data_IF_231124553066
#
_entry.id   IF_231124553066
#
_cell.length_a   1.000
_cell.length_b   1.000
_cell.length_c   1.000
_cell.angle_alpha   90.00
_cell.angle_beta   90.00
_cell.angle_gamma   90.00
#
_symmetry.space_group_name_H-M   'P 1'
#
loop_
_entity.id
_entity.type
_entity.pdbx_description
1 polymer ?
#
# COMPACT_ATOMS: atom_id res chain seq x y z
N UNK A 1 -17.16 26.04 -6.16
CA UNK A 1 -15.54 25.35 -6.73
C UNK A 1 -16.66 24.02 -7.59
N UNK A 2 -16.32 23.45 -8.46
CA UNK A 2 -16.51 21.74 -9.08
C UNK A 2 -15.85 20.80 -8.83
N UNK A 3 -16.18 19.78 -8.27
CA UNK A 3 -15.28 18.86 -8.27
C UNK A 3 -15.48 17.61 -9.37
N UNK A 4 -14.62 16.13 -9.33
CA UNK A 4 -14.66 15.15 -9.92
C UNK A 4 -15.28 14.28 -8.85
N UNK A 5 -15.78 13.04 -8.89
CA UNK A 5 -16.68 12.39 -7.92
C UNK A 5 -16.04 10.71 -8.62
N UNK A 6 -16.01 9.83 -7.88
CA UNK A 6 -16.19 8.45 -8.03
C UNK A 6 -16.58 7.72 -7.40
N UNK A 7 -17.25 7.14 -7.86
CA UNK A 7 -18.38 6.19 -7.57
C UNK A 7 -18.92 4.69 -8.35
N UNK A 8 -18.40 3.83 -7.85
CA UNK A 8 -18.32 2.66 -7.93
C UNK A 8 -17.43 2.17 -9.20
N UNK A 9 -15.93 3.05 -9.39
CA UNK A 9 -14.73 2.76 -9.68
C UNK A 9 -15.37 4.13 -11.41
N UNK A 10 -16.32 4.52 -11.57
CA UNK A 10 -16.82 5.31 -12.55
C UNK A 10 -16.01 7.02 -11.97
N UNK A 11 -15.77 7.92 -12.37
CA UNK A 11 -15.72 9.22 -12.69
C UNK A 11 -16.37 9.87 -13.59
N UNK A 12 -16.88 11.15 -12.39
CA UNK A 12 -17.87 11.63 -12.97
C UNK A 12 -17.29 13.51 -12.59
N UNK A 13 -17.21 14.15 -13.59
CA UNK A 13 -17.05 15.21 -13.34
C UNK A 13 -16.09 16.99 -14.45
N UNK A 14 -15.87 17.83 -14.44
CA UNK A 14 -16.26 18.60 -12.94
C UNK A 14 -17.45 19.13 -12.94
N UNK A 15 -17.90 18.96 -11.96
CA UNK A 15 -19.66 19.17 -10.84
C UNK A 15 -19.49 20.24 -10.38
N UNK A 16 -20.82 21.30 -10.08
CA UNK A 16 -20.92 21.66 -9.09
C UNK A 16 -21.83 21.03 -8.03
N UNK A 17 -21.69 21.48 -6.15
CA UNK A 17 -21.83 20.28 -5.31
C UNK A 17 -23.34 20.56 -5.88
N UNK A 18 -23.96 21.13 -6.22
CA UNK A 18 -25.45 20.98 -6.57
C UNK A 18 -26.37 20.15 -7.26
N UNK A 19 -24.98 19.82 -8.09
CA UNK A 19 -26.05 18.96 -9.47
C UNK A 19 -24.75 17.26 -8.96
N UNK A 20 -24.06 17.16 -8.13
CA UNK A 20 -23.67 16.15 -7.74
C UNK A 20 -24.91 15.24 -6.61
N UNK A 21 -25.26 16.42 -5.91
CA UNK A 21 -26.09 15.62 -4.93
C UNK A 21 -27.65 14.73 -5.69
N UNK A 22 -27.70 15.16 -6.64
CA UNK A 22 -28.68 14.40 -7.90
C UNK A 22 -28.07 13.41 -8.36
N UNK A 23 -26.50 13.21 -8.37
CA UNK A 23 -26.40 11.32 -8.84
C UNK A 23 -26.65 10.38 -7.98
N UNK A 24 -27.19 9.84 -9.06
CA UNK A 24 -27.30 8.39 -8.00
C UNK A 24 -26.37 7.12 -7.46
N UNK A 25 -26.27 7.06 -6.23
CA UNK A 25 -25.27 6.64 -5.45
C UNK A 25 -24.12 7.61 -4.88
N UNK A 26 -23.94 8.87 -5.21
CA UNK A 26 -23.04 9.86 -4.09
C UNK A 26 -23.83 10.02 -2.88
N UNK A 27 -22.47 9.92 -2.17
CA UNK A 27 -22.94 9.70 -0.43
C UNK A 27 -21.48 10.36 0.54
N UNK A 28 -21.84 10.75 1.81
CA UNK A 28 -21.16 11.28 2.41
C UNK A 28 -19.41 10.22 2.54
N UNK A 29 -19.58 9.37 1.76
CA UNK A 29 -18.18 8.76 1.79
C UNK A 29 -17.81 8.63 0.24
N UNK A 30 -18.63 9.35 -0.89
CA UNK A 30 -18.02 9.17 -2.00
C UNK A 30 -16.66 9.73 -1.88
N UNK A 31 -15.74 9.05 -2.95
CA UNK A 31 -14.63 10.27 -2.97
C UNK A 31 -14.73 10.99 -4.01
N UNK A 32 -14.12 12.38 -3.64
CA UNK A 32 -14.09 13.74 -4.25
C UNK A 32 -13.17 14.30 -4.38
N UNK A 33 -12.32 15.04 -5.69
CA UNK A 33 -11.54 15.99 -5.89
C UNK A 33 -11.76 17.04 -6.11
N UNK A 34 -11.37 18.52 -5.39
CA UNK A 34 -11.59 19.64 -6.27
C UNK A 34 -10.45 19.68 -7.57
N UNK A 35 -11.54 20.78 -8.20
CA UNK A 35 -10.59 21.15 -9.97
C UNK A 35 -9.66 21.85 -9.85
N UNK A 36 -9.56 22.73 -8.84
CA UNK A 36 -8.37 23.24 -8.56
C UNK A 36 -6.63 22.59 -8.11
N UNK A 37 -7.36 21.37 -8.19
CA UNK A 37 -5.76 20.76 -7.64
C UNK A 37 -4.77 20.86 -8.88
N UNK A 38 -4.80 21.93 -9.74
CA UNK A 38 -3.97 22.23 -11.18
C UNK A 38 -3.82 21.14 -11.97
N UNK A 39 -3.48 20.80 -13.18
CA UNK A 39 -3.39 20.20 -14.56
C UNK A 39 -2.00 19.44 -14.09
N UNK A 40 -1.19 19.32 -13.16
CA UNK A 40 0.07 18.73 -12.63
C UNK A 40 -0.09 18.14 -11.28
N UNK A 41 -1.40 17.81 -10.56
CA UNK A 41 -1.77 16.92 -9.37
C UNK A 41 -1.56 15.55 -9.65
N UNK A 42 0.03 15.23 -10.22
CA UNK A 42 0.02 13.59 -10.18
C UNK A 42 -0.56 12.86 -8.69
N UNK A 43 -0.60 13.23 -8.08
CA UNK A 43 -1.57 12.89 -6.50
C UNK A 43 -2.71 14.06 -6.38
N UNK A 44 -3.75 13.73 -7.43
CA UNK A 44 -5.09 14.03 -6.71
C UNK A 44 -5.22 13.64 -5.50
N UNK A 45 -5.64 14.91 -4.73
CA UNK A 45 -5.70 14.81 -3.21
C UNK A 45 -7.40 14.38 -3.58
N UNK A 46 -7.78 13.21 -3.55
CA UNK A 46 -8.64 12.39 -3.16
C UNK A 46 -9.19 12.26 -1.83
N UNK A 47 -10.65 13.03 -1.04
CA UNK A 47 -11.02 12.58 -0.15
C UNK A 47 -12.19 12.59 -0.02
N UNK A 48 -12.92 11.65 0.86
CA UNK A 48 -14.33 11.77 1.45
C UNK A 48 -15.12 12.93 0.97
N UNK A 49 -16.36 12.78 0.52
CA UNK A 49 -16.97 14.07 0.57
C UNK A 49 -17.49 14.65 1.51
N UNK A 50 -17.57 14.41 2.51
CA UNK A 50 -17.69 14.79 3.60
C UNK A 50 -16.59 15.60 4.48
N UNK A 51 -15.39 15.50 3.87
CA UNK A 51 -14.20 16.26 4.82
C UNK A 51 -13.97 17.38 3.47
N UNK A 52 -15.28 18.39 2.63
CA UNK A 52 -15.64 19.51 1.68
C UNK A 52 -16.95 20.01 3.12
N UNK A 53 -16.37 20.89 3.37
CA UNK A 53 -17.67 21.77 4.04
C UNK A 53 -19.14 21.74 3.67
N UNK A 54 -19.03 22.22 1.97
CA UNK A 54 -19.48 22.87 1.27
C UNK A 54 -20.24 21.10 0.47
N UNK A 55 -19.44 20.37 0.56
CA UNK A 55 -20.48 18.67 -0.07
C UNK A 55 -21.33 18.83 1.28
N UNK A 56 -20.35 18.73 2.02
CA UNK A 56 -21.41 18.08 3.58
C UNK A 56 -22.21 18.86 3.99
N UNK A 57 -22.57 20.26 3.43
CA UNK A 57 -23.70 20.96 3.66
C UNK A 57 -24.97 20.06 2.63
N UNK A 58 -24.67 19.98 1.68
CA UNK A 58 -25.53 19.46 0.31
C UNK A 58 -26.39 17.83 1.14
N UNK A 59 -25.39 17.11 2.33
CA UNK A 59 -26.11 15.67 2.75
C UNK A 59 -27.09 16.14 4.48
N UNK A 60 -26.34 17.45 4.90
CA UNK A 60 -27.07 17.82 5.99
C UNK A 60 -27.56 19.43 6.33
N UNK A 61 -29.00 19.48 6.00
CA UNK A 61 -29.31 20.96 6.12
C UNK A 61 -28.85 21.72 7.14
N UNK A 62 -29.37 21.23 8.29
CA UNK A 62 -28.43 21.51 9.95
C UNK A 62 -27.53 21.49 9.74
N UNK A 63 -26.46 21.24 9.06
CA UNK A 63 -24.62 21.40 9.28
C UNK A 63 -24.53 22.48 9.71
N UNK A 64 -23.46 22.89 10.86
CA UNK A 64 -23.54 24.31 11.16
C UNK A 64 -22.77 24.75 9.92
N UNK A 65 -23.04 25.86 9.29
CA UNK A 65 -22.35 26.51 7.87
C UNK A 65 -21.29 27.31 8.71
N UNK A 66 -19.82 26.30 8.74
CA UNK A 66 -18.95 26.91 9.55
C UNK A 66 -18.52 28.20 9.09
N UNK A 67 -18.68 28.95 9.68
CA UNK A 67 -18.22 30.66 9.51
C UNK A 67 -16.49 30.24 9.27
N UNK A 68 -16.44 31.01 7.74
CA UNK A 68 -14.87 31.42 7.02
C UNK A 68 -14.18 31.31 8.58
N UNK A 69 -13.13 30.70 8.70
CA UNK A 69 -12.27 30.89 9.78
C UNK A 69 -11.45 32.05 9.03
N UNK A 70 -11.80 33.36 9.07
CA UNK A 70 -10.23 34.10 9.23
C UNK A 70 -8.85 33.13 8.99
N UNK A 71 -7.89 33.60 8.24
CA UNK A 71 -6.62 32.78 7.90
C UNK A 71 -5.71 33.49 9.70
N UNK A 72 -5.88 32.28 10.63
CA UNK A 72 -5.28 32.13 12.09
C UNK A 72 -3.68 32.82 11.62
N UNK A 73 -3.78 34.29 12.06
CA UNK A 73 -2.29 34.69 12.31
C UNK A 73 -1.53 33.93 13.91
N UNK A 74 -0.64 33.53 13.90
CA UNK A 74 0.25 32.86 14.78
C UNK A 74 0.10 32.93 16.29
N UNK A 75 -0.24 31.88 16.63
CA UNK A 75 -0.14 31.05 18.26
C UNK A 75 1.22 30.58 18.74
N UNK A 76 2.02 31.13 19.42
CA UNK A 76 3.14 30.13 19.71
C UNK A 76 2.75 28.77 19.99
N UNK A 77 3.59 27.82 19.57
CA UNK A 77 3.48 26.72 20.28
C UNK A 77 4.25 26.63 21.96
N UNK A 78 3.06 25.99 22.45
CA UNK A 78 3.25 25.22 24.26
C UNK A 78 4.53 24.05 23.90
N UNK A 79 5.60 24.08 24.43
CA UNK A 79 6.39 23.25 24.49
C UNK A 79 5.88 22.23 25.26
N UNK A 80 5.57 21.42 24.54
CA UNK A 80 6.07 20.14 24.99
C UNK A 80 6.88 19.18 24.53
N UNK A 81 7.76 18.75 25.44
CA UNK A 81 8.86 18.48 24.64
C UNK A 81 8.78 17.26 24.85
N UNK A 82 9.08 16.78 23.22
CA UNK A 82 9.49 16.13 22.73
C UNK A 82 10.84 15.35 22.49
N UNK A 83 10.95 13.93 23.20
CA UNK A 83 11.80 13.15 23.74
C UNK A 83 12.97 13.62 22.22
N UNK A 84 13.89 14.44 22.25
CA UNK A 84 14.82 14.76 21.10
C UNK A 84 15.61 13.61 20.48
N UNK A 85 15.39 13.42 19.15
CA UNK A 85 15.66 12.40 18.42
C UNK A 85 16.99 12.02 18.65
N UNK A 86 17.76 11.12 18.62
CA UNK A 86 19.16 11.03 18.70
C UNK A 86 20.38 12.05 17.84
N UNK A 87 20.97 12.78 18.49
CA UNK A 87 21.86 13.51 17.67
C UNK A 87 22.86 12.88 17.08
N UNK A 88 22.57 11.58 17.06
CA UNK A 88 23.57 10.50 15.94
C UNK A 88 22.96 10.58 14.16
N UNK A 89 21.91 10.69 14.04
CA UNK A 89 21.08 10.21 13.03
C UNK A 89 20.95 11.29 11.74
N UNK A 90 20.62 12.63 12.50
CA UNK A 90 20.56 13.97 12.13
C UNK A 90 22.23 14.03 11.74
N UNK A 91 23.53 13.88 12.16
CA UNK A 91 24.76 14.20 12.00
C UNK A 91 25.01 13.46 11.37
N UNK A 92 24.54 12.11 10.53
CA UNK A 92 25.35 11.08 9.81
C UNK A 92 24.69 11.55 8.43
N UNK A 93 23.29 12.31 8.28
CA UNK A 93 22.52 12.58 7.34
C UNK A 93 23.44 14.05 6.35
N UNK A 94 23.71 14.82 7.39
CA UNK A 94 24.36 15.96 7.55
C UNK A 94 25.63 16.04 6.68
N UNK A 95 26.60 14.65 7.18
CA UNK A 95 28.11 14.07 6.96
C UNK A 95 27.45 13.70 5.47
N UNK A 96 26.65 12.98 5.14
CA UNK A 96 26.23 12.04 3.56
C UNK A 96 26.26 13.78 3.23
N UNK A 97 25.09 14.68 3.07
CA UNK A 97 24.53 15.72 2.37
C UNK A 97 25.94 16.82 1.82
N UNK A 98 26.83 16.41 3.14
CA UNK A 98 28.05 17.78 2.81
C UNK A 98 29.20 16.88 1.65
N UNK A 99 29.36 15.12 1.85
CA UNK A 99 29.99 14.66 1.37
C UNK A 99 29.76 14.86 -0.42
N UNK A 100 28.17 14.67 -0.73
CA UNK A 100 28.02 14.49 -1.62
C UNK A 100 28.04 15.78 -2.40
N UNK A 101 27.86 16.92 -1.76
CA UNK A 101 28.56 18.21 -1.87
C UNK A 101 29.53 18.36 -2.50
N UNK A 102 30.88 18.30 -1.53
CA UNK A 102 32.23 17.75 -2.11
C UNK A 102 31.98 16.77 -3.40
N UNK A 103 31.50 16.18 -3.64
CA UNK A 103 31.90 15.17 -4.99
C UNK A 103 31.36 15.71 -6.01
N UNK A 104 30.05 16.45 -6.09
CA UNK A 104 29.61 17.56 -6.89
C UNK A 104 30.82 18.57 -7.25
N UNK A 105 31.16 19.51 -6.52
CA UNK A 105 32.28 20.40 -6.76
C UNK A 105 33.50 20.09 -7.01
N UNK A 106 33.94 18.49 -7.12
CA UNK A 106 34.84 17.72 -7.21
C UNK A 106 35.48 18.06 -8.83
N UNK A 107 36.66 19.13 -9.62
CA UNK A 107 36.69 19.03 -11.00
C UNK A 107 37.03 17.77 -11.88
N UNK A 108 35.89 17.49 -12.70
CA UNK A 108 35.95 16.10 -13.22
C UNK A 108 36.85 15.97 -14.07
N UNK A 109 38.26 16.54 -14.10
CA UNK A 109 39.35 16.52 -14.73
C UNK A 109 40.40 15.62 -14.56
N UNK A 110 39.85 14.92 -13.15
CA UNK A 110 40.46 13.79 -12.15
C UNK A 110 39.85 12.62 -11.90
N UNK A 111 38.65 12.27 -12.38
CA UNK A 111 37.91 11.22 -12.24
C UNK A 111 38.34 10.05 -12.42
N UNK A 112 39.26 9.77 -12.67
CA UNK A 112 40.08 7.93 -12.69
C UNK A 112 38.45 7.05 -12.10
N UNK A 113 38.56 5.93 -12.25
CA UNK A 113 38.04 5.05 -11.93
C UNK A 113 37.52 4.39 -10.02
N UNK A 114 38.88 5.27 -9.96
CA UNK A 114 38.64 5.19 -8.16
C UNK A 114 37.76 6.24 -7.58
N UNK A 115 36.38 7.21 -8.10
CA UNK A 115 35.21 7.63 -7.88
C UNK A 115 34.13 6.98 -7.96
N UNK A 116 34.15 5.28 -8.60
CA UNK A 116 33.10 4.45 -8.55
C UNK A 116 33.05 3.93 -7.37
N UNK A 117 34.32 3.50 -6.26
CA UNK A 117 34.72 3.09 -5.15
C UNK A 117 33.86 3.25 -3.75
N UNK A 118 34.12 4.52 -3.93
CA UNK A 118 33.27 5.55 -2.75
C UNK A 118 31.80 5.73 -3.03
N UNK A 119 30.77 5.30 -3.56
CA UNK A 119 29.43 5.37 -4.07
C UNK A 119 29.14 3.40 -3.99
N UNK A 120 30.06 2.70 -4.23
CA UNK A 120 29.45 1.18 -3.92
C UNK A 120 29.55 1.03 -2.43
N UNK A 121 30.70 2.00 -1.51
CA UNK A 121 30.66 1.91 -0.11
C UNK A 121 29.35 2.80 0.50
N UNK A 122 29.11 3.79 0.11
CA UNK A 122 27.80 4.20 0.16
C UNK A 122 26.46 3.68 0.04
N UNK A 123 26.39 2.83 -0.58
CA UNK A 123 25.48 2.15 -0.83
C UNK A 123 25.36 0.67 -0.25
N UNK A 124 26.93 0.46 -0.07
CA UNK A 124 26.27 -1.00 0.89
C UNK A 124 26.09 -0.42 2.22
N UNK A 125 26.32 1.03 2.71
CA UNK A 125 26.16 1.36 4.00
C UNK A 125 24.41 1.24 3.83
N UNK A 126 23.75 2.23 2.79
CA UNK A 126 22.45 2.42 2.93
C UNK A 126 22.01 0.91 2.78
N UNK A 127 22.56 0.17 2.15
CA UNK A 127 21.14 -1.08 2.41
C UNK A 127 21.40 -1.74 3.64
N UNK A 128 22.41 -1.48 4.29
CA UNK A 128 22.82 -2.26 5.86
C UNK A 128 21.83 -1.50 6.73
N UNK A 129 21.64 0.13 6.56
CA UNK A 129 20.80 0.81 7.32
C UNK A 129 19.18 0.33 7.24
N UNK A 130 18.98 0.18 5.58
CA UNK A 130 17.73 -0.50 5.25
C UNK A 130 17.49 -1.48 6.02
N UNK A 131 18.26 -2.37 6.13
CA UNK A 131 18.15 -3.85 6.53
C UNK A 131 18.22 -3.48 8.10
N UNK A 132 18.82 -2.62 9.12
CA UNK A 132 18.33 -2.34 10.47
C UNK A 132 17.42 -1.79 10.61
N UNK A 133 16.95 -0.92 10.04
CA UNK A 133 15.62 -0.32 10.00
C UNK A 133 14.63 -1.49 9.56
N UNK A 134 14.58 -2.49 8.79
CA UNK A 134 13.37 -3.46 8.41
C UNK A 134 13.19 -4.48 10.27
N UNK A 135 14.69 -5.00 9.82
CA UNK A 135 14.45 -5.34 11.67
C UNK A 135 14.29 -4.87 13.20
N UNK A 136 14.75 -3.63 12.67
CA UNK A 136 13.65 -2.72 13.73
C UNK A 136 11.60 -2.67 13.80
N UNK A 137 11.55 -2.57 12.51
CA UNK A 137 9.88 -2.51 12.22
C UNK A 137 9.34 -4.01 12.96
N UNK A 138 9.93 -5.05 12.13
CA UNK A 138 9.39 -6.56 12.75
C UNK A 138 9.86 -6.33 14.26
N UNK A 139 10.88 -6.36 15.11
CA UNK A 139 10.80 -6.07 16.23
C UNK A 139 9.56 -5.01 16.91
N UNK A 140 9.48 -4.21 16.52
CA UNK A 140 8.19 -3.05 17.06
C UNK A 140 7.00 -4.11 16.26
N UNK A 141 6.40 -4.84 15.72
CA UNK A 141 5.78 -5.23 15.27
C UNK A 141 5.21 -6.51 16.25
N UNK A 142 6.44 -7.45 16.71
CA UNK A 142 6.29 -8.76 17.56
C UNK A 142 5.80 -8.07 19.22
N UNK A 143 6.45 -6.67 19.27
CA UNK A 143 6.07 -6.45 20.63
C UNK A 143 4.51 -5.89 20.46
N UNK A 144 4.22 -4.92 19.60
CA UNK A 144 2.91 -5.03 19.18
C UNK A 144 2.18 -6.10 19.53
N UNK A 145 2.17 -6.90 18.86
CA UNK A 145 1.44 -8.71 19.24
C UNK A 145 1.56 -8.75 20.80
N UNK A 146 2.72 -8.85 21.18
CA UNK A 146 2.50 -9.61 22.62
C UNK A 146 2.10 -8.65 23.47
N UNK A 147 1.47 -7.32 23.77
CA UNK A 147 1.06 -5.83 24.44
C UNK A 147 -0.40 -6.60 23.88
N UNK A 148 -0.82 -6.71 22.58
CA UNK A 148 -2.11 -6.97 22.47
C UNK A 148 -2.50 -8.60 22.76
N UNK A 149 -2.08 -9.90 22.80
CA UNK A 149 -2.45 -11.05 23.12
C UNK A 149 -3.00 -11.01 24.32
N UNK A 150 -2.38 -10.35 25.43
CA UNK A 150 -2.99 -10.47 26.96
C UNK A 150 -4.53 -9.72 27.04
N UNK A 151 -4.79 -8.32 26.24
CA UNK A 151 -5.83 -7.77 26.01
C UNK A 151 -6.64 -8.74 25.26
N UNK A 152 -6.35 -9.52 24.45
CA UNK A 152 -7.59 -10.02 24.11
C UNK A 152 -7.79 -11.52 24.50
N UNK A 153 -7.16 -11.87 25.56
CA UNK A 153 -7.64 -12.63 26.18
C UNK A 153 -8.42 -12.28 27.58
N UNK A 154 -8.41 -11.31 28.05
CA UNK A 154 -9.12 -10.35 28.89
C UNK A 154 -10.58 -10.16 28.20
N UNK A 155 -10.99 -10.04 26.88
CA UNK A 155 -11.88 -9.73 26.13
C UNK A 155 -12.70 -11.04 25.72
N UNK A 156 -12.04 -12.03 25.19
CA UNK A 156 -12.27 -13.58 25.97
C UNK A 156 -13.13 -14.14 26.59
N UNK A 157 -12.33 -13.46 27.99
CA UNK A 157 -13.20 -13.96 29.41
C UNK A 157 -13.97 -13.05 29.57
N UNK A 158 -14.20 -11.79 29.58
CA UNK A 158 -15.45 -11.14 30.18
C UNK A 158 -16.59 -11.43 28.88
N UNK A 159 -16.15 -11.74 27.81
CA UNK A 159 -17.24 -12.29 26.87
C UNK A 159 -17.97 -13.35 27.21
N UNK A 160 -17.62 -14.70 27.64
CA UNK A 160 -17.73 -15.70 28.31
C UNK A 160 -18.41 -15.42 29.77
N UNK A 161 -17.63 -14.36 30.58
CA UNK A 161 -18.46 -14.60 31.74
C UNK A 161 -19.76 -13.88 31.11
N UNK A 162 -20.07 -12.78 30.18
CA UNK A 162 -21.29 -12.19 30.11
C UNK A 162 -22.35 -13.49 29.44
N UNK A 163 -21.62 -14.09 28.55
CA UNK A 163 -22.49 -15.39 28.15
C UNK A 163 -23.19 -16.98 29.31
N UNK A 164 -22.40 -16.62 30.11
CA UNK A 164 -22.62 -17.17 31.40
C UNK A 164 -23.70 -16.21 32.33
N UNK A 165 -23.64 -15.34 32.86
CA UNK A 165 -24.56 -14.87 33.13
C UNK A 165 -26.34 -14.60 32.13
N UNK A 166 -25.95 -14.21 30.74
CA UNK A 166 -26.98 -14.55 29.70
C UNK A 166 -27.89 -16.11 30.22
N UNK A 167 -26.78 -17.24 29.82
CA UNK A 167 -27.44 -18.17 30.39
C UNK A 167 -28.18 -18.38 31.77
N UNK A 168 -27.67 -17.63 32.80
CA UNK A 168 -28.63 -18.08 34.05
C UNK A 168 -29.46 -17.37 34.11
N UNK A 169 -30.17 -16.10 33.61
CA UNK A 169 -31.16 -15.42 33.98
C UNK A 169 -31.93 -15.50 32.61
N UNK A 170 -31.71 -16.60 31.82
CA UNK A 170 -32.91 -17.46 30.57
C UNK A 170 -33.07 -18.77 31.31
N UNK A 171 -32.32 -19.08 32.60
CA UNK A 171 -32.57 -20.51 32.73
C UNK A 171 -33.92 -19.86 34.49
N UNK A 172 -33.59 -18.95 34.78
CA UNK A 172 -34.27 -18.30 36.44
C UNK A 172 -34.54 -16.86 36.00
N UNK A 173 -35.45 -16.85 35.57
CA UNK A 173 -36.48 -15.32 35.49
C UNK A 173 -37.20 -14.68 37.02
N UNK A 174 -37.40 -15.30 37.84
CA UNK A 174 -38.47 -15.52 38.70
C UNK A 174 -37.81 -15.14 40.05
N UNK A 175 -36.70 -15.30 39.80
CA UNK A 175 -35.68 -15.92 41.79
C UNK A 175 -34.82 -14.96 41.77
N UNK A 176 -34.07 -14.29 40.77
CA UNK A 176 -32.58 -13.84 40.54
C UNK A 176 -32.84 -12.28 41.18
N UNK A 177 -32.49 -12.14 42.11
CA UNK A 177 -32.47 -10.78 43.07
C UNK A 177 -31.13 -9.75 42.11
N UNK A 178 -31.71 -8.85 41.99
CA UNK A 178 -31.23 -7.97 40.72
C UNK A 178 -29.64 -7.67 41.38
N UNK A 179 -29.94 -7.22 42.94
CA UNK A 179 -28.67 -6.43 43.25
C UNK A 179 -27.14 -7.18 43.00
N UNK A 180 -26.68 -8.42 42.80
CA UNK A 180 -25.87 -9.08 42.40
C UNK A 180 -25.37 -9.02 41.48
N UNK A 181 -26.65 -8.81 40.10
CA UNK A 181 -26.33 -8.23 38.77
C UNK A 181 -26.45 -7.04 38.43
N UNK A 182 -26.73 -5.78 39.61
CA UNK A 182 -26.22 -4.65 38.89
C UNK A 182 -24.35 -4.61 39.42
N UNK A 183 -24.07 -5.63 40.84
CA UNK A 183 -23.15 -5.36 41.10
C UNK A 183 -21.57 -5.97 39.85
N UNK A 184 -22.22 -6.62 39.66
CA UNK A 184 -21.58 -7.37 38.11
C UNK A 184 -21.37 -6.79 36.52
N UNK A 185 -22.92 -6.29 36.55
CA UNK A 185 -22.57 -5.11 35.28
C UNK A 185 -21.93 -3.88 35.99
N UNK A 186 -21.92 -3.43 36.91
CA UNK A 186 -21.02 -2.27 37.22
C UNK A 186 -19.14 -2.73 37.02
N UNK A 187 -19.26 -3.45 37.81
CA UNK A 187 -17.68 -4.25 37.76
C UNK A 187 -17.23 -4.64 36.02
N UNK A 188 -18.31 -4.96 35.27
CA UNK A 188 -18.11 -5.07 33.67
C UNK A 188 -17.79 -3.53 33.17
N UNK A 189 -18.57 -2.63 33.19
CA UNK A 189 -18.72 -1.15 33.36
C UNK A 189 -17.18 -1.00 33.28
N UNK A 190 -16.91 -1.04 34.67
CA UNK A 190 -15.65 -0.37 34.71
C UNK A 190 -14.37 -1.47 34.67
N UNK A 191 -14.36 -2.76 34.04
CA UNK A 191 -13.56 -3.37 33.22
C UNK A 191 -13.42 -2.77 31.77
N UNK A 192 -14.53 -2.46 31.25
CA UNK A 192 -14.45 -1.99 30.00
C UNK A 192 -14.00 -0.70 29.86
N UNK A 193 -13.95 0.40 30.80
CA UNK A 193 -13.26 1.39 30.85
C UNK A 193 -11.89 1.15 30.98
N UNK A 194 -11.33 0.36 31.63
CA UNK A 194 -9.94 -0.27 31.89
C UNK A 194 -9.55 -0.47 30.43
N UNK A 195 -9.77 -1.30 29.87
CA UNK A 195 -9.84 -1.90 28.40
C UNK A 195 -9.63 -1.28 27.39
N UNK A 196 -10.65 0.27 27.43
CA UNK A 196 -10.54 1.39 27.04
C UNK A 196 -9.38 2.38 26.68
N UNK A 197 -9.68 2.34 28.14
CA UNK A 197 -7.95 3.53 28.82
C UNK A 197 -6.10 2.75 28.17
N UNK A 198 -6.07 1.62 28.45
CA UNK A 198 -5.33 0.70 27.80
C UNK A 198 -5.03 0.76 26.49
N UNK A 199 -6.36 0.57 25.70
CA UNK A 199 -6.39 0.63 24.14
C UNK A 199 -5.47 2.15 23.71
N UNK A 200 -6.49 3.30 24.63
CA UNK A 200 -6.07 4.49 24.00
C UNK A 200 -4.50 5.04 24.22
N UNK A 201 -4.19 4.69 25.67
CA UNK A 201 -2.79 4.53 25.68
C UNK A 201 -1.61 3.73 24.63
N UNK A 202 -2.08 2.65 24.09
CA UNK A 202 -1.41 1.77 23.32
C UNK A 202 -1.37 2.59 21.95
N UNK A 203 -2.56 3.18 21.63
CA UNK A 203 -2.87 4.02 20.23
C UNK A 203 -1.89 5.32 20.41
N UNK A 204 -2.06 6.09 21.52
CA UNK A 204 -0.86 6.98 21.42
C UNK A 204 0.41 6.33 21.77
N UNK A 205 1.08 5.51 21.92
CA UNK A 205 2.22 4.66 22.08
C UNK A 205 2.87 4.48 20.62
N UNK A 206 1.55 3.90 19.78
CA UNK A 206 1.52 3.47 18.81
C UNK A 206 1.93 4.45 17.70
N UNK A 207 1.44 5.37 17.65
CA UNK A 207 1.68 6.80 17.32
C UNK A 207 2.57 7.70 17.70
N UNK A 208 3.14 7.52 18.49
CA UNK A 208 4.37 8.34 19.17
C UNK A 208 5.61 7.15 18.53
N UNK A 209 5.43 5.98 18.26
CA UNK A 209 6.88 5.26 17.76
C UNK A 209 6.71 4.93 16.04
N UNK A 210 5.38 5.93 15.66
CA UNK A 210 5.19 5.33 14.12
C UNK A 210 5.63 6.98 13.49
N UNK A 211 5.43 7.91 13.93
CA UNK A 211 5.99 9.10 13.64
C UNK A 211 7.64 9.27 13.23
N UNK A 212 8.30 8.66 14.25
CA UNK A 212 9.79 9.06 13.52
C UNK A 212 10.14 7.83 12.72
N UNK A 213 9.42 7.18 12.34
CA UNK A 213 9.46 6.22 11.13
C UNK A 213 9.16 6.83 9.93
N UNK A 214 7.48 7.59 9.84
CA UNK A 214 7.54 7.93 9.08
C UNK A 214 7.79 9.54 8.60
N UNK A 215 8.70 9.98 8.91
CA UNK A 215 9.29 11.06 9.36
C UNK A 215 10.91 10.62 8.23
N UNK A 216 11.38 9.05 8.85
CA UNK A 216 12.59 8.38 8.05
C UNK A 216 12.03 8.15 6.78
N UNK A 217 10.59 7.52 6.43
CA UNK A 217 10.54 7.54 4.93
C UNK A 217 10.07 8.56 4.26
N UNK A 218 9.43 9.45 4.58
CA UNK A 218 9.30 10.89 3.98
C UNK A 218 10.83 11.59 3.59
N UNK A 219 12.02 11.26 4.58
CA UNK A 219 13.30 11.54 3.99
C UNK A 219 14.06 10.65 3.07
N UNK A 220 13.78 9.58 3.09
CA UNK A 220 14.38 8.49 1.94
C UNK A 220 13.50 9.00 0.70
N UNK A 221 12.64 8.95 0.58
CA UNK A 221 11.27 9.20 -1.00
C UNK A 221 12.16 10.56 -0.91
N UNK A 222 12.17 12.11 -0.58
CA UNK A 222 13.10 13.24 -1.19
C UNK A 222 14.49 12.56 -1.54
N UNK A 223 15.05 12.03 -1.03
CA UNK A 223 16.38 11.77 -1.29
C UNK A 223 16.19 10.84 -2.31
N UNK A 224 15.34 9.78 -3.09
CA UNK A 224 15.64 9.33 -3.84
C UNK A 224 14.95 9.58 -5.11
N UNK A 225 14.24 11.17 -4.57
CA UNK A 225 13.81 12.07 -5.06
C UNK A 225 14.76 12.75 -6.34
N UNK A 226 15.50 13.38 -5.27
CA UNK A 226 16.89 14.38 -5.50
C UNK A 226 18.05 13.47 -6.22
N UNK A 227 18.12 11.67 -6.25
CA UNK A 227 19.29 11.33 -6.76
C UNK A 227 18.80 10.88 -8.51
N UNK A 228 17.27 10.63 -8.61
CA UNK A 228 16.27 10.74 -9.66
C UNK A 228 16.74 12.05 -10.63
N UNK A 229 16.76 12.94 -10.04
CA UNK A 229 16.88 14.30 -10.70
C UNK A 229 18.59 14.74 -10.76
N UNK A 230 19.03 13.83 -10.32
CA UNK A 230 20.56 14.70 -10.69
C UNK A 230 21.25 13.24 -11.80
N UNK A 231 20.27 11.83 -11.77
CA UNK A 231 20.46 11.15 -13.10
C UNK A 231 19.84 11.68 -14.37
N UNK A 232 18.96 12.54 -14.28
CA UNK A 232 18.04 13.02 -15.72
C UNK A 232 18.93 14.31 -15.73
N UNK A 233 19.94 15.48 -15.08
CA UNK A 233 20.74 16.07 -15.40
C UNK A 233 21.88 15.69 -16.15
N UNK A 234 22.26 13.96 -15.36
CA UNK A 234 23.41 13.29 -16.36
C UNK A 234 23.23 13.40 -17.69
N UNK A 235 21.69 12.74 -17.73
CA UNK A 235 21.16 11.84 -18.87
C UNK A 235 21.50 13.17 -20.05
N UNK A 236 20.68 14.41 -19.45
CA UNK A 236 20.77 15.89 -20.32
C UNK A 236 22.04 16.08 -20.78
N UNK A 237 22.93 16.11 -19.63
CA UNK A 237 24.28 16.71 -20.15
C UNK A 237 25.03 15.79 -21.24
N UNK A 238 24.95 14.31 -21.34
CA UNK A 238 25.42 13.50 -21.85
C UNK A 238 24.56 13.43 -23.29
N UNK A 239 23.83 13.74 -23.60
CA UNK A 239 22.84 14.57 -24.81
C UNK A 239 23.54 15.57 -25.46
N UNK A 240 23.42 16.26 -24.67
CA UNK A 240 24.18 17.72 -25.18
C UNK A 240 25.41 17.48 -25.93
N UNK A 241 26.61 16.41 -25.00
CA UNK A 241 27.95 16.34 -25.44
C UNK A 241 27.65 15.39 -26.54
N UNK A 242 27.06 14.81 -26.70
CA UNK A 242 26.80 13.71 -27.77
C UNK A 242 26.07 14.87 -29.13
N UNK A 243 25.37 15.89 -29.33
CA UNK A 243 25.07 17.07 -29.85
C UNK A 243 26.39 17.64 -30.25
N UNK A 244 27.19 18.29 -29.50
CA UNK A 244 28.43 18.99 -29.64
C UNK A 244 29.25 18.14 -30.37
N UNK A 245 29.53 16.60 -30.11
CA UNK A 245 30.38 15.70 -30.73
C UNK A 245 29.55 15.83 -32.26
N UNK A 246 28.74 15.45 -32.31
CA UNK A 246 28.09 15.44 -33.99
C UNK A 246 28.22 16.72 -34.34
N UNK A 247 27.92 17.99 -34.50
CA UNK A 247 28.25 19.34 -34.86
C UNK A 247 29.80 19.30 -35.06
N UNK A 248 30.58 19.26 -34.13
CA UNK A 248 31.89 18.93 -34.61
C UNK A 248 32.42 17.89 -35.65
N UNK A 249 31.35 17.16 -35.81
CA UNK A 249 32.48 15.59 -36.34
C UNK A 249 31.56 16.28 -38.23
N UNK A 250 30.53 17.32 -37.97
CA UNK A 250 29.95 17.64 -39.29
C UNK A 250 30.79 19.24 -39.90
N UNK A 251 31.05 19.79 -38.80
CA UNK A 251 31.87 20.60 -39.28
C UNK A 251 33.54 20.21 -39.45
N UNK A 252 33.89 18.96 -39.30
CA UNK A 252 35.27 18.51 -39.61
C UNK A 252 34.79 17.99 -41.30
N UNK A 253 33.75 18.06 -41.65
CA UNK A 253 33.80 17.24 -42.60
C UNK A 253 33.37 18.44 -44.07
N UNK A 254 32.58 19.02 -43.73
CA UNK A 254 32.88 20.63 -44.37
C UNK A 254 33.80 21.47 -44.15
N UNK A 255 34.92 21.30 -43.37
CA UNK A 255 35.93 22.48 -43.48
C UNK A 255 36.47 22.17 -44.61
N UNK A 256 36.93 23.30 -45.70
CA UNK A 256 37.32 23.14 -46.75
C UNK A 256 39.11 23.33 -46.27
N UNK A 257 39.56 22.34 -47.27
CA UNK A 257 40.95 22.47 -47.66
C UNK A 257 42.12 22.01 -45.91
N UNK A 258 41.18 20.42 -45.04
CA UNK A 258 42.35 19.89 -44.12
C UNK A 258 43.04 19.35 -44.98
N UNK A 259 44.11 19.53 -44.62
CA UNK A 259 45.65 18.62 -45.34
C UNK A 259 45.72 17.45 -45.02
N UNK A 260 46.06 16.19 -46.00
CA UNK A 260 45.78 15.02 -45.36
C UNK A 260 47.08 14.73 -43.67
N UNK A 261 47.73 15.06 -43.87
CA UNK A 261 48.95 15.31 -42.53
C UNK A 261 47.86 15.33 -41.28
N UNK A 262 46.86 16.60 -41.68
CA UNK A 262 46.08 16.71 -40.19
C UNK A 262 45.18 15.63 -39.87
N UNK A 263 44.57 14.91 -40.87
CA UNK A 263 43.75 13.80 -40.96
C UNK A 263 44.89 12.56 -39.99
N UNK A 264 45.91 12.01 -40.52
CA UNK A 264 46.45 11.07 -39.73
C UNK A 264 46.38 11.71 -38.11
N UNK A 265 46.91 12.86 -38.07
CA UNK A 265 47.18 13.06 -36.57
C UNK A 265 45.39 13.06 -35.29
N UNK A 266 44.26 13.27 -35.72
CA UNK A 266 43.29 13.09 -35.16
C UNK A 266 42.79 12.01 -35.35
N UNK A 267 43.16 10.88 -35.34
CA UNK A 267 42.28 9.23 -34.73
C UNK A 267 43.14 9.06 -33.69
N UNK A 268 44.04 9.33 -32.67
CA UNK A 268 43.90 9.46 -31.25
C UNK A 268 43.24 9.60 -30.49
N UNK A 269 42.54 10.75 -31.03
CA UNK A 269 41.49 11.63 -30.11
C UNK A 269 40.24 11.22 -30.60
N UNK A 270 39.68 10.55 -31.44
CA UNK A 270 38.52 9.80 -32.00
C UNK A 270 38.37 8.44 -31.07
N UNK A 271 39.77 7.94 -30.93
CA UNK A 271 39.96 6.61 -30.19
C UNK A 271 39.68 7.06 -28.86
N UNK A 272 39.63 8.32 -28.11
CA UNK A 272 39.79 8.21 -26.93
C UNK A 272 38.20 8.46 -26.70
N UNK A 273 37.52 9.44 -27.08
CA UNK A 273 36.32 9.33 -27.35
C UNK A 273 35.53 8.33 -27.36
N UNK A 274 35.71 7.84 -28.10
CA UNK A 274 35.24 6.07 -28.75
C UNK A 274 34.48 5.37 -27.32
N UNK A 275 36.41 5.02 -26.67
CA UNK A 275 36.62 4.40 -25.11
C UNK A 275 35.25 5.21 -24.34
N UNK A 276 35.60 6.43 -24.00
CA UNK A 276 34.33 7.04 -22.92
C UNK A 276 33.09 6.67 -23.17
N UNK A 277 33.02 6.89 -24.21
CA UNK A 277 31.23 6.54 -24.57
C UNK A 277 30.90 5.31 -24.70
N UNK A 278 31.60 4.00 -24.89
CA UNK A 278 31.34 2.41 -24.83
C UNK A 278 31.39 2.61 -23.29
N UNK A 279 32.41 2.99 -22.33
CA UNK A 279 32.76 2.62 -21.05
C UNK A 279 31.54 3.29 -20.42
N UNK A 280 30.88 4.50 -21.06
CA UNK A 280 29.74 5.45 -20.08
C UNK A 280 28.60 4.38 -20.66
N UNK A 281 28.17 3.68 -21.55
CA UNK A 281 27.09 3.10 -21.63
C UNK A 281 27.25 1.82 -21.06
N UNK A 282 28.09 1.44 -21.10
CA UNK A 282 28.03 -0.21 -20.29
C UNK A 282 27.99 0.35 -19.11
N UNK A 283 28.03 1.36 -18.39
CA UNK A 283 27.79 1.42 -16.44
C UNK A 283 26.53 1.93 -16.49
N UNK A 284 26.19 2.95 -17.73
CA UNK A 284 24.23 2.83 -17.68
C UNK A 284 24.10 1.57 -17.89
N UNK A 285 24.68 0.63 -18.42
CA UNK A 285 23.67 -0.78 -18.50
C UNK A 285 23.70 -1.55 -17.09
N UNK A 286 25.06 -1.35 -16.81
CA UNK A 286 25.35 -2.32 -15.32
C UNK A 286 24.64 -1.73 -14.10
N UNK A 287 23.89 -0.24 -13.82
CA UNK A 287 23.75 0.60 -13.13
C UNK A 287 21.98 0.17 -13.43
N UNK A 288 21.83 -0.29 -14.42
CA UNK A 288 20.04 -0.87 -15.01
C UNK A 288 19.88 -1.55 -14.27
N UNK A 289 21.05 -2.79 -14.48
CA UNK A 289 20.79 -3.77 -14.54
C UNK A 289 20.33 -4.27 -12.72
N UNK A 290 21.43 -3.28 -12.19
CA UNK A 290 21.27 -3.56 -10.41
C UNK A 290 20.32 -2.94 -10.12
N UNK A 291 19.71 -2.25 -10.91
CA UNK A 291 18.54 -0.82 -9.96
C UNK A 291 17.47 -2.31 -10.02
N UNK A 292 16.99 -2.55 -11.44
CA UNK A 292 16.09 -3.78 -11.79
C UNK A 292 16.23 -5.24 -11.01
N UNK A 293 17.18 -5.57 -10.30
CA UNK A 293 17.40 -6.69 -9.54
C UNK A 293 17.21 -5.97 -8.25
N UNK A 294 17.16 -4.93 -7.53
CA UNK A 294 16.94 -4.43 -6.51
C UNK A 294 15.33 -4.30 -6.29
N UNK A 295 15.01 -3.57 -7.82
CA UNK A 295 13.08 -3.60 -7.60
C UNK A 295 12.68 -5.15 -7.81
N UNK A 296 13.19 -6.20 -8.18
CA UNK A 296 13.31 -7.66 -8.60
C UNK A 296 12.73 -8.13 -6.93
N UNK A 297 14.04 -7.88 -5.83
CA UNK A 297 14.62 -8.19 -4.46
C UNK A 297 13.13 -7.57 -4.00
N UNK A 298 13.38 -7.07 -4.06
CA UNK A 298 12.06 -5.74 -3.30
C UNK A 298 10.47 -6.98 -3.32
N UNK A 299 9.90 -6.68 -4.61
CA UNK A 299 9.14 -7.96 -4.77
C UNK A 299 8.43 -9.55 -4.75
N UNK A 300 10.40 -10.05 -4.43
CA UNK A 300 10.19 -11.20 -4.21
C UNK A 300 10.43 -11.90 -2.80
N UNK A 301 10.66 -10.82 -1.71
CA UNK A 301 10.60 -10.58 -0.27
C UNK A 301 8.80 -11.04 0.17
N UNK A 302 8.13 -12.34 -0.38
CA UNK A 302 6.89 -12.85 0.58
C UNK A 302 7.96 -13.12 2.08
N UNK A 303 7.17 -12.40 2.74
CA UNK A 303 7.67 -12.80 4.46
C UNK A 303 8.00 -14.68 4.51
N UNK A 304 8.39 -15.32 4.49
CA UNK A 304 8.62 -16.78 4.99
C UNK A 304 9.54 -16.77 6.05
N UNK A 305 8.69 -16.21 7.13
CA UNK A 305 9.39 -16.49 8.65
C UNK A 305 9.80 -17.50 8.48
N UNK A 306 10.54 -18.04 9.38
CA UNK A 306 11.72 -18.81 9.90
C UNK A 306 10.53 -19.95 10.92
N UNK A 307 9.98 -21.12 10.44
CA UNK A 307 8.92 -21.48 11.26
C UNK A 307 10.32 -22.51 12.60
N UNK A 308 10.21 -21.84 13.73
CA UNK A 308 10.83 -22.71 14.70
C UNK A 308 9.28 -23.63 15.42
N UNK A 309 9.31 -24.49 14.37
CA UNK A 309 8.72 -25.77 15.09
C UNK A 309 9.34 -26.81 15.36
N UNK A 310 9.05 -26.93 16.70
CA UNK A 310 9.76 -28.38 17.28
C UNK A 310 9.04 -29.32 16.29
N UNK A 311 9.28 -30.36 16.13
CA UNK A 311 9.21 -31.54 15.35
C UNK A 311 8.10 -31.86 15.26
N UNK A 312 7.15 -31.27 14.70
CA UNK A 312 5.62 -31.37 14.32
C UNK A 312 5.75 -32.63 13.41
N UNK A 313 4.66 -33.79 14.15
CA UNK A 313 4.38 -34.90 13.48
C UNK A 313 3.57 -34.18 11.86
N UNK A 314 3.85 -35.07 10.87
CA UNK A 314 3.65 -34.68 9.72
C UNK A 314 2.18 -33.87 9.44
N UNK A 315 2.17 -33.01 9.17
CA UNK A 315 0.46 -32.27 9.10
C UNK A 315 -0.14 -33.19 8.06
N UNK A 316 -1.24 -33.41 8.45
CA UNK A 316 -1.69 -34.36 7.31
C UNK A 316 -2.30 -33.11 5.71
N UNK A 317 -2.01 -33.34 4.69
CA UNK A 317 -2.05 -32.66 3.58
C UNK A 317 -2.83 -32.01 4.01
N UNK A 318 -2.70 -30.21 3.74
CA UNK A 318 -3.69 -29.54 3.63
C UNK A 318 -4.46 -29.42 1.95
N UNK A 319 -6.22 -29.46 1.90
CA UNK A 319 -6.44 -29.53 0.87
C UNK A 319 -5.99 -28.31 -0.30
N UNK A 320 -5.76 -28.28 -1.42
CA UNK A 320 -5.76 -27.24 -2.12
C UNK A 320 -6.70 -26.36 -2.61
N UNK A 321 -6.78 -24.93 -2.08
CA UNK A 321 -7.68 -24.06 -1.76
C UNK A 321 -8.04 -23.93 -3.05
N UNK A 322 -7.43 -23.75 -4.32
CA UNK A 322 -7.55 -23.62 -5.64
C UNK A 322 -8.79 -24.60 -5.93
N UNK A 323 -8.47 -26.19 -5.61
CA UNK A 323 -9.17 -27.17 -6.03
C UNK A 323 -10.33 -27.12 -5.51
N UNK A 324 -10.18 -26.55 -3.93
CA UNK A 324 -11.81 -26.25 -3.35
C UNK A 324 -12.25 -25.16 -3.38
N UNK A 325 -11.95 -24.32 -3.94
CA UNK A 325 -13.43 -23.50 -4.93
C UNK A 325 -13.46 -23.73 -6.16
N UNK A 326 -12.77 -24.28 -7.12
CA UNK A 326 -13.35 -24.83 -8.57
C UNK A 326 -14.58 -25.61 -8.37
N UNK A 327 -14.43 -26.15 -7.21
CA UNK A 327 -15.27 -27.32 -7.12
C UNK A 327 -16.37 -27.12 -5.83
N UNK A 328 -16.39 -25.71 -5.37
CA UNK A 328 -17.38 -25.26 -3.85
C UNK A 328 -18.43 -25.54 -4.92
N UNK A 329 -19.81 -26.22 -4.23
CA UNK A 329 -21.00 -26.78 -4.99
C UNK A 329 -22.06 -25.75 -4.98
N UNK A 330 -22.47 -25.04 -5.52
CA UNK A 330 -23.44 -24.42 -5.70
C UNK A 330 -25.11 -25.54 -6.45
N UNK A 331 -26.16 -24.74 -5.90
CA UNK A 331 -27.22 -25.30 -6.47
C UNK A 331 -26.98 -25.87 -8.52
N UNK A 332 -27.09 -26.76 -8.60
CA UNK A 332 -26.77 -26.88 -9.64
C UNK A 332 -25.61 -26.84 -11.08
N UNK A 333 -24.87 -26.24 -9.82
CA UNK A 333 -23.24 -26.52 -11.02
C UNK A 333 -22.25 -26.21 -10.02
N UNK A 334 -20.83 -26.43 -10.16
CA UNK A 334 -19.60 -26.05 -9.84
C UNK A 334 -19.44 -24.63 -9.29
N UNK A 335 -18.24 -23.44 -8.74
CA UNK A 335 -18.72 -22.58 -8.80
C UNK A 335 -17.37 -21.94 -9.81
N UNK A 336 -16.83 -23.11 -10.29
CA UNK A 336 -15.95 -22.58 -11.69
C UNK A 336 -17.19 -22.45 -12.67
N UNK A 337 -17.97 -23.47 -13.17
CA UNK A 337 -19.14 -23.17 -14.07
C UNK A 337 -19.81 -22.07 -13.87
N UNK A 338 -20.05 -21.24 -12.61
CA UNK A 338 -20.89 -19.85 -12.79
C UNK A 338 -19.78 -18.97 -13.14
N UNK A 339 -18.56 -18.86 -12.33
CA UNK A 339 -18.01 -18.10 -13.18
C UNK A 339 -17.39 -17.93 -14.94
N UNK A 340 -17.30 -19.33 -15.11
CA UNK A 340 -16.78 -19.34 -16.58
C UNK A 340 -18.39 -18.31 -17.63
N UNK A 341 -19.32 -18.89 -16.75
CA UNK A 341 -20.44 -18.20 -17.32
C UNK A 341 -20.81 -16.59 -17.46
N UNK A 342 -20.79 -16.29 -15.81
CA UNK A 342 -20.31 -15.02 -15.89
C UNK A 342 -19.03 -14.14 -16.61
N UNK A 343 -17.95 -14.65 -17.01
CA UNK A 343 -16.86 -14.24 -17.81
C UNK A 343 -17.32 -14.02 -18.95
N UNK A 344 -18.03 -15.55 -19.68
CA UNK A 344 -18.39 -15.02 -21.28
C UNK A 344 -19.65 -14.04 -21.36
N UNK A 345 -20.59 -13.89 -20.63
CA UNK A 345 -21.62 -12.87 -20.37
C UNK A 345 -20.69 -11.34 -20.45
N UNK A 346 -19.49 -11.46 -19.90
CA UNK A 346 -18.85 -10.52 -20.07
C UNK A 346 -17.81 -9.61 -21.24
N UNK A 347 -17.60 -10.67 -21.83
CA UNK A 347 -17.02 -11.08 -23.24
C UNK A 347 -15.72 -11.28 -22.87
N UNK A 348 -15.24 -11.88 -21.42
CA UNK A 348 -13.71 -12.60 -21.35
C UNK A 348 -14.06 -13.75 -21.88
N UNK A 349 -12.74 -14.36 -22.09
CA UNK A 349 -12.70 -16.12 -23.00
C UNK A 349 -12.40 -17.05 -21.96
N UNK A 350 -13.40 -17.64 -21.55
CA UNK A 350 -13.73 -18.58 -20.39
C UNK A 350 -12.62 -19.43 -20.48
N UNK A 351 -12.29 -20.00 -21.37
CA UNK A 351 -11.34 -21.38 -22.14
C UNK A 351 -9.88 -20.51 -21.05
N UNK A 352 -9.64 -19.45 -21.09
CA UNK A 352 -8.26 -18.90 -20.65
C UNK A 352 -8.33 -18.49 -19.63
N UNK A 353 -9.42 -18.91 -18.58
CA UNK A 353 -9.15 -18.91 -17.47
C UNK A 353 -8.24 -19.33 -16.43
N UNK A 354 -7.83 -18.11 -16.21
CA UNK A 354 -6.20 -18.48 -15.36
C UNK A 354 -6.45 -19.02 -13.44
N UNK A 355 -6.22 -19.51 -12.88
CA UNK A 355 -6.70 -20.08 -11.23
C UNK A 355 -4.74 -19.45 -10.38
N UNK A 356 -5.08 -18.41 -9.28
CA UNK A 356 -3.60 -18.48 -8.38
C UNK A 356 -4.03 -18.38 -6.96
N UNK A 357 -3.30 -19.16 -6.32
CA UNK A 357 -3.37 -18.76 -4.56
C UNK A 357 -2.72 -17.74 -4.44
N UNK A 358 -3.09 -16.78 -3.62
CA UNK A 358 -2.52 -15.88 -3.02
C UNK A 358 -2.50 -15.70 -1.43
N UNK A 359 -1.77 -15.09 -1.06
CA UNK A 359 -1.87 -14.79 0.81
C UNK A 359 -2.98 -13.86 0.99
N UNK A 360 -4.01 -14.13 1.86
CA UNK A 360 -5.08 -13.51 2.18
C UNK A 360 -4.88 -12.53 3.12
N UNK A 361 -5.47 -11.14 3.54
CA UNK A 361 -5.12 -10.46 4.38
C UNK A 361 -5.34 -11.21 5.77
N UNK A 362 -6.57 -12.45 5.80
CA UNK A 362 -7.18 -13.02 7.67
C UNK A 362 -5.95 -14.13 7.92
N UNK A 363 -5.38 -14.53 7.03
CA UNK A 363 -4.31 -15.33 6.97
C UNK A 363 -5.07 -16.87 6.30
N UNK A 364 -5.92 -16.48 5.42
CA UNK A 364 -6.83 -17.34 4.81
C UNK A 364 -6.66 -17.49 3.42
N UNK A 365 -6.35 -18.64 2.68
CA UNK A 365 -5.84 -18.80 1.21
C UNK A 365 -6.77 -18.20 0.18
N UNK A 366 -6.12 -17.00 -0.44
CA UNK A 366 -7.28 -15.85 -1.35
C UNK A 366 -7.25 -16.95 -2.66
N UNK A 367 -8.34 -17.15 -3.35
CA UNK A 367 -7.89 -17.64 -4.65
C UNK A 367 -8.43 -16.49 -5.99
N UNK A 368 -7.61 -16.55 -6.56
CA UNK A 368 -8.09 -15.56 -8.14
C UNK A 368 -7.99 -16.09 -8.80
N UNK A 369 -9.14 -16.07 -9.48
CA UNK A 369 -9.99 -16.36 -10.95
C UNK A 369 -9.23 -14.99 -12.15
N UNK A 370 -8.74 -15.50 -12.97
CA UNK A 370 -8.63 -14.33 -14.07
C UNK A 370 -9.11 -14.70 -15.63
N UNK A 371 -9.87 -14.15 -15.83
CA UNK A 371 -10.52 -14.42 -17.08
C UNK A 371 -10.42 -13.11 -17.93
N UNK A 372 -9.01 -13.22 -19.21
CA UNK A 372 -8.62 -12.22 -20.18
C UNK A 372 -9.96 -11.87 -21.37
N UNK A 373 -10.21 -10.43 -21.34
CA UNK A 373 -11.22 -10.20 -22.49
C UNK A 373 -10.52 -10.22 -23.79
N UNK A 374 -11.19 -9.98 -24.75
CA UNK A 374 -10.31 -10.07 -25.83
C UNK A 374 -10.93 -8.21 -26.32
N UNK A 375 -9.96 -7.78 -27.13
CA UNK A 375 -9.46 -6.14 -27.32
C UNK A 375 -9.48 -5.30 -26.66
N UNK A 376 -8.42 -5.82 -25.90
CA UNK A 376 -7.81 -4.29 -24.77
C UNK A 376 -8.63 -3.94 -23.57
N UNK A 377 -9.85 -4.42 -23.09
CA UNK A 377 -10.66 -4.00 -22.13
C UNK A 377 -10.71 -4.37 -20.76
N UNK A 378 -9.02 -4.91 -20.48
CA UNK A 378 -8.49 -5.79 -19.07
C UNK A 378 -9.24 -6.82 -19.00
N UNK A 379 -8.11 -7.58 -18.34
CA UNK A 379 -9.31 -9.12 -17.83
C UNK A 379 -10.27 -8.90 -16.64
N UNK A 380 -10.83 -9.57 -16.41
CA UNK A 380 -12.18 -9.75 -15.52
C UNK A 380 -11.31 -10.90 -14.33
N UNK A 381 -11.34 -10.08 -13.29
CA UNK A 381 -11.01 -10.75 -11.74
C UNK A 381 -11.78 -11.53 -11.11
N UNK A 382 -12.05 -12.17 -10.53
CA UNK A 382 -12.75 -12.98 -9.30
C UNK A 382 -12.00 -13.49 -8.15
N UNK A 383 -12.25 -12.75 -7.16
CA UNK A 383 -11.43 -12.89 -5.79
C UNK A 383 -12.58 -13.59 -4.51
N UNK A 384 -11.62 -14.88 -4.51
CA UNK A 384 -12.55 -15.47 -3.48
C UNK A 384 -11.57 -15.78 -1.84
N UNK A 385 -12.14 -15.80 -0.92
CA UNK A 385 -11.11 -16.39 0.35
C UNK A 385 -11.79 -17.60 0.65
N UNK A 386 -10.76 -18.94 0.78
CA UNK A 386 -11.48 -20.14 1.02
C UNK A 386 -11.06 -21.15 2.62
N UNK A 387 -12.52 -20.39 3.23
CA UNK A 387 -12.53 -21.20 4.52
C UNK A 387 -12.54 -22.56 4.36
N UNK A 388 -12.25 -23.51 4.17
CA UNK A 388 -11.26 -24.89 3.81
C UNK A 388 -12.01 -25.55 5.56
N UNK A 389 -11.56 -24.94 6.81
CA UNK A 389 -12.40 -25.88 7.65
C UNK A 389 -13.51 -25.90 7.83
N UNK A 390 -14.35 -24.75 7.50
CA UNK A 390 -15.67 -24.55 7.46
C UNK A 390 -16.57 -24.93 6.44
N UNK A 391 -15.95 -25.38 5.14
CA UNK A 391 -15.85 -25.45 3.88
C UNK A 391 -17.31 -24.58 3.14
N UNK A 392 -16.13 -23.28 3.45
CA UNK A 392 -17.36 -22.36 2.86
C UNK A 392 -16.29 -20.98 2.10
N UNK A 393 -16.87 -20.21 1.29
CA UNK A 393 -15.91 -19.50 0.15
C UNK A 393 -16.70 -18.13 0.08
N UNK A 394 -15.95 -17.41 0.80
CA UNK A 394 -16.30 -15.80 0.98
C UNK A 394 -15.98 -14.81 0.10
N UNK A 395 -16.64 -14.27 -0.78
CA UNK A 395 -16.49 -13.22 -2.19
C UNK A 395 -15.85 -12.12 -1.62
N UNK A 396 -14.63 -11.92 -2.18
CA UNK A 396 -13.73 -10.22 -1.57
C UNK A 396 -14.20 -9.44 -2.43
N UNK A 397 -14.65 -9.58 -4.15
CA UNK A 397 -14.68 -8.44 -5.11
C UNK A 397 -16.29 -8.62 -5.34
N UNK A 398 -16.44 -7.35 -6.02
CA UNK A 398 -18.03 -7.66 -6.20
C UNK A 398 -18.40 -8.27 -7.79
N UNK A 399 -17.37 -8.37 -8.53
CA UNK A 399 -17.33 -9.59 -9.38
C UNK A 399 -17.76 -11.42 -8.99
N UNK A 400 -16.75 -11.76 -8.06
CA UNK A 400 -17.26 -12.84 -6.96
C UNK A 400 -18.32 -13.12 -6.23
N UNK A 401 -18.74 -12.01 -5.66
CA UNK A 401 -20.03 -11.42 -5.09
C UNK A 401 -21.44 -11.71 -5.98
N UNK A 402 -21.11 -11.32 -7.19
CA UNK A 402 -22.04 -11.63 -8.06
C UNK A 402 -22.90 -13.01 -8.73
N UNK A 403 -21.39 -13.77 -8.96
CA UNK A 403 -21.28 -14.83 -9.49
C UNK A 403 -22.10 -16.09 -8.39
N UNK A 404 -21.73 -15.88 -7.03
CA UNK A 404 -22.32 -16.44 -6.00
C UNK A 404 -23.61 -16.07 -5.81
N UNK A 405 -23.98 -15.09 -5.91
CA UNK A 405 -25.35 -14.59 -5.39
C UNK A 405 -26.47 -15.36 -6.76
N UNK A 406 -26.01 -15.21 -7.93
CA UNK A 406 -26.30 -15.16 -9.47
C UNK A 406 -26.58 -17.33 -8.98
N UNK A 407 -25.58 -17.86 -8.49
CA UNK A 407 -25.74 -19.11 -8.70
C UNK A 407 -26.67 -19.67 -7.39
N UNK A 408 -26.08 -19.28 -6.29
CA UNK A 408 -26.91 -19.38 -5.09
C UNK A 408 -28.26 -19.25 -5.41
N UNK A 409 -28.99 -18.45 -6.00
CA UNK A 409 -30.20 -18.74 -6.90
C UNK A 409 -30.99 -18.43 -5.76
N UNK A 410 -31.03 -16.19 -5.89
CA UNK A 410 -32.05 -15.80 -5.05
C UNK A 410 -32.16 -16.20 -3.66
N UNK A 411 -30.93 -16.68 -3.00
CA UNK A 411 -31.14 -17.00 -1.24
C UNK A 411 -31.62 -15.55 -0.70
N UNK A 412 -32.33 -15.58 0.06
CA UNK A 412 -32.57 -14.30 0.74
C UNK A 412 -31.68 -14.63 1.64
N UNK A 413 -30.64 -13.00 2.01
CA UNK A 413 -29.47 -13.28 2.52
C UNK A 413 -29.98 -13.82 3.78
N UNK A 414 -29.46 -15.24 4.15
CA UNK A 414 -30.13 -15.49 5.79
C UNK A 414 -29.42 -14.79 6.41
N UNK A 415 -30.64 -13.93 7.58
CA UNK A 415 -30.24 -13.42 8.34
C UNK A 415 -30.14 -14.74 9.77
N UNK A 416 -29.04 -14.93 10.21
CA UNK A 416 -29.07 -16.20 11.13
C UNK A 416 -30.74 -16.13 12.04
N UNK A 417 -31.54 -17.41 11.24
CA UNK A 417 -32.32 -17.58 12.19
C UNK A 417 -32.19 -17.88 13.44
N UNK A 418 -32.93 -16.92 14.74
CA UNK A 418 -32.28 -17.10 15.78
C UNK A 418 -33.56 -18.44 16.47
N UNK A 419 -32.44 -19.26 16.70
CA UNK A 419 -32.83 -20.96 17.09
C UNK A 419 -34.27 -20.66 17.68
N UNK A 420 -35.14 -20.67 16.95
CA UNK A 420 -36.63 -21.25 17.76
C UNK A 420 -36.67 -22.73 18.15
N UNK A 421 -36.69 -22.60 19.71
CA UNK A 421 -36.70 -24.02 19.89
C UNK A 421 -37.86 -24.20 20.40
N UNK A 422 -38.02 -25.55 19.95
CA UNK A 422 -39.49 -25.89 19.73
C UNK A 422 -39.36 -26.18 21.55
N UNK A 423 -40.65 -25.65 22.47
CA UNK A 423 -41.23 -26.23 23.86
C UNK A 423 -41.66 -27.52 23.52
N UNK A 424 -41.09 -28.25 24.18
CA UNK A 424 -42.12 -29.41 24.87
C UNK A 424 -42.43 -29.90 25.99
#
# INVERSE_FOLDING_TARGET
MRYWISINSDIFGPLEPEKLAGIKGFSVTTWACPEDAGHNAGDRQWKRAVSFPELAACFFPDYPKAARQPPRLTEEPVLVSAPAAAPEDAAVIAQINSKLDQLLRAPAAKAGTGAIEPLNTNLGAIEKKLGELRDSVALQESRIHSELEPLNRKLDQAEREIEEIAADVRVRPAAVSMEPLSAKLDLAENALEQLKEAVDKQDASIHSDLAPLSERVARTETAIEEENNLQRALLEKLSQLDQDVSGLRDELKHAPGVPAAARAAAHPARTVILTVLVAGAAFIGLYRAAQWVIVQGAHQVNFSFPDRRAKAEPAAPRPDPVLFVKTFGLPGSPLESAIMRDAAARGANPAALSWAEEAGPDGLPRVVAEAPRSRGLGPVYYYFSADIPNKDVVPLNSGSRRVLQKAAGRVPIARPKPKTLAVF
#
